data_IF_499968587159
#
_entry.id   IF_499968587159
#
_cell.length_a   1.000
_cell.length_b   1.000
_cell.length_c   1.000
_cell.angle_alpha   90.00
_cell.angle_beta   90.00
_cell.angle_gamma   90.00
#
_symmetry.space_group_name_H-M   'P 1'
#
loop_
_entity.id
_entity.type
_entity.pdbx_description
1 polymer ?
#
# COMPACT_ATOMS: atom_id res chain seq x y z
N UNK A 1 3.40 17.78 -2.23
CA UNK A 1 4.89 16.49 -1.79
C UNK A 1 4.67 16.34 -2.93
N UNK A 2 6.20 15.43 -3.13
CA UNK A 2 5.99 14.46 -4.31
C UNK A 2 5.50 13.00 -3.46
N UNK A 3 5.14 12.48 -4.49
CA UNK A 3 4.31 11.41 -4.57
C UNK A 3 4.73 10.06 -3.14
N UNK A 4 6.20 9.77 -3.11
CA UNK A 4 6.71 9.15 -2.04
C UNK A 4 6.85 9.84 -0.98
N UNK A 5 6.68 10.88 -0.47
CA UNK A 5 6.54 11.35 0.54
C UNK A 5 5.16 11.50 1.35
N UNK A 6 4.10 11.21 0.33
CA UNK A 6 2.51 11.12 0.62
C UNK A 6 2.03 9.22 0.88
N UNK A 7 3.14 8.39 0.51
CA UNK A 7 3.74 6.96 0.52
C UNK A 7 3.73 6.57 1.46
N UNK A 8 4.50 7.07 2.09
CA UNK A 8 5.32 7.41 3.81
C UNK A 8 4.34 7.83 4.55
N UNK A 9 3.64 9.11 4.40
CA UNK A 9 2.63 9.61 5.46
C UNK A 9 1.52 8.71 5.74
N UNK A 10 0.66 8.33 4.31
CA UNK A 10 -0.12 7.27 4.41
C UNK A 10 0.33 5.90 5.48
N UNK A 11 1.40 5.14 4.92
CA UNK A 11 1.80 3.70 5.41
C UNK A 11 1.81 3.99 7.24
N UNK A 12 2.65 5.17 7.58
CA UNK A 12 2.60 5.30 8.88
C UNK A 12 1.13 5.34 9.54
N UNK A 13 0.37 6.71 9.26
CA UNK A 13 -0.90 6.80 9.93
C UNK A 13 -1.69 5.26 9.77
N UNK A 14 -1.63 4.67 8.64
CA UNK A 14 -1.98 3.20 8.57
C UNK A 14 -1.92 2.11 9.64
N UNK A 15 -0.40 2.12 9.72
CA UNK A 15 0.36 1.20 10.73
C UNK A 15 -0.44 2.11 12.16
N UNK A 16 -0.27 2.74 12.39
CA UNK A 16 -1.14 3.33 13.98
C UNK A 16 -2.31 3.31 14.14
N UNK A 17 -3.13 3.11 12.83
CA UNK A 17 -4.55 3.15 13.25
C UNK A 17 -5.07 1.65 13.24
N UNK A 18 -4.51 1.02 12.98
CA UNK A 18 -4.46 -0.54 13.30
C UNK A 18 -4.10 -0.93 14.66
N UNK A 19 -3.18 -0.24 15.26
CA UNK A 19 -2.04 -0.51 16.20
C UNK A 19 -1.09 -1.44 16.46
N UNK A 20 -0.56 -1.56 14.80
CA UNK A 20 0.74 -2.21 14.44
C UNK A 20 2.00 -0.98 14.62
N UNK A 21 2.87 -2.00 14.28
CA UNK A 21 4.65 -1.23 14.34
C UNK A 21 4.88 -1.32 12.87
N UNK A 22 5.82 -0.06 12.67
CA UNK A 22 6.24 -0.19 11.10
C UNK A 22 7.54 -1.36 10.86
N UNK A 23 7.34 -1.69 9.52
CA UNK A 23 8.32 -3.02 9.01
C UNK A 23 8.77 -2.54 8.29
N UNK A 24 10.65 -2.87 8.05
CA UNK A 24 10.82 -2.10 7.05
C UNK A 24 10.37 -2.82 5.54
N UNK A 25 10.32 -4.37 5.70
CA UNK A 25 9.68 -5.42 4.31
C UNK A 25 8.39 -4.35 3.85
N UNK A 26 7.73 -3.30 4.99
CA UNK A 26 6.65 -2.73 4.11
C UNK A 26 7.24 -0.91 3.63
N UNK A 27 8.07 -0.63 4.18
CA UNK A 27 8.56 0.31 3.15
C UNK A 27 9.27 0.18 2.16
N UNK A 28 10.42 -1.05 2.57
CA UNK A 28 10.87 -1.56 0.94
C UNK A 28 9.93 -1.48 -0.06
N UNK A 29 8.60 -2.68 0.57
CA UNK A 29 7.49 -2.37 -0.67
C UNK A 29 7.06 -1.14 -1.12
N UNK A 30 6.84 -0.04 -0.17
CA UNK A 30 6.11 0.86 -0.43
C UNK A 30 6.95 1.47 -1.68
N UNK A 31 8.31 1.41 -1.53
CA UNK A 31 9.41 2.45 -2.32
C UNK A 31 9.24 1.87 -3.64
N UNK A 32 9.32 0.35 -3.54
CA UNK A 32 9.58 -0.23 -4.60
C UNK A 32 8.18 -0.26 -5.30
N UNK A 33 7.34 -0.17 -5.15
CA UNK A 33 5.71 -0.21 -5.81
C UNK A 33 5.72 1.60 -6.18
N UNK A 34 6.45 2.44 -5.65
CA UNK A 34 6.11 4.19 -6.00
C UNK A 34 7.09 3.76 -7.10
N UNK A 35 8.12 3.35 -7.52
CA UNK A 35 9.53 3.60 -8.33
C UNK A 35 8.55 2.47 -9.63
N UNK A 36 7.85 1.67 -9.47
CA UNK A 36 7.39 1.19 -10.57
C UNK A 36 6.41 1.68 -10.92
N UNK A 37 5.44 2.26 -10.67
CA UNK A 37 4.59 2.95 -11.43
C UNK A 37 5.12 4.95 -11.94
N UNK A 38 6.10 5.14 -11.03
CA UNK A 38 7.20 6.50 -11.86
C UNK A 38 7.55 5.92 -12.78
N UNK A 39 7.79 4.68 -12.92
CA UNK A 39 9.05 4.05 -13.89
C UNK A 39 8.38 3.38 -15.06
N UNK A 40 6.50 3.21 -15.04
CA UNK A 40 5.51 2.38 -15.61
C UNK A 40 6.13 1.17 -15.93
N UNK A 41 6.51 0.09 -15.27
CA UNK A 41 7.02 -1.40 -15.14
C UNK A 41 6.74 -2.23 -14.20
N UNK A 42 6.59 -3.53 -14.63
CA UNK A 42 6.01 -3.96 -13.76
C UNK A 42 7.02 -4.80 -12.96
N UNK A 43 6.41 -4.77 -11.14
CA UNK A 43 7.01 -5.36 -9.91
C UNK A 43 6.54 -6.76 -9.60
N UNK A 44 7.31 -7.56 -9.14
CA UNK A 44 7.24 -8.93 -8.28
C UNK A 44 7.70 -8.64 -7.02
N UNK A 45 6.88 -8.49 -6.25
CA UNK A 45 7.60 -8.71 -4.37
C UNK A 45 6.81 -10.19 -3.89
N UNK A 46 7.98 -10.43 -3.33
CA UNK A 46 7.60 -11.59 -2.29
C UNK A 46 7.47 -11.27 -1.08
N UNK A 47 6.56 -11.37 -0.73
CA UNK A 47 6.32 -11.00 1.24
C UNK A 47 5.76 -11.91 1.56
N UNK A 48 6.16 -12.59 3.27
CA UNK A 48 5.85 -13.11 4.18
C UNK A 48 4.38 -13.03 4.63
N UNK A 49 4.08 -13.78 5.41
CA UNK A 49 2.84 -13.70 6.16
C UNK A 49 3.05 -12.71 7.53
N UNK A 50 2.36 -11.93 8.49
CA UNK A 50 2.58 -10.83 8.99
C UNK A 50 3.46 -10.00 8.90
N UNK A 51 3.93 -10.01 7.28
CA UNK A 51 5.08 -8.43 6.33
C UNK A 51 4.05 -7.31 6.69
N UNK A 52 2.36 -7.46 6.68
CA UNK A 52 1.76 -6.35 6.27
C UNK A 52 1.94 -5.87 4.91
N UNK A 53 1.75 -6.69 4.00
CA UNK A 53 1.84 -6.50 2.86
C UNK A 53 1.10 -5.62 1.82
N UNK A 54 -0.73 -5.85 2.78
CA UNK A 54 -1.56 -4.90 2.16
C UNK A 54 -1.10 -3.31 2.78
N UNK A 55 -1.05 -3.00 3.46
CA UNK A 55 -0.38 -1.66 3.58
C UNK A 55 1.07 -1.24 2.91
N UNK A 56 2.14 -2.34 2.81
CA UNK A 56 3.01 -1.62 1.65
C UNK A 56 2.52 -1.42 0.33
N UNK A 57 1.91 -2.02 -0.11
CA UNK A 57 1.07 -1.36 -1.54
C UNK A 57 0.21 -1.01 -2.17
N UNK A 58 -0.87 -0.65 -0.61
CA UNK A 58 -1.60 0.05 -0.34
C UNK A 58 -1.78 1.66 -0.33
N UNK A 59 -0.65 1.94 0.09
CA UNK A 59 0.17 3.30 1.22
C UNK A 59 0.45 4.27 -0.62
N UNK A 60 1.14 3.35 -1.41
CA UNK A 60 1.48 4.09 -2.61
C UNK A 60 0.64 4.00 -3.73
N UNK A 61 -0.12 3.36 -4.04
CA UNK A 61 -1.50 3.31 -4.76
C UNK A 61 -1.97 4.44 -4.19
N UNK A 62 -2.57 4.27 -3.14
CA UNK A 62 -3.66 5.45 -2.88
C UNK A 62 -3.45 6.64 -3.03
N UNK A 63 -1.63 6.96 -2.16
CA UNK A 63 -0.79 8.08 -2.60
C UNK A 63 -1.15 8.39 -4.48
N UNK A 64 -0.94 7.50 -5.14
CA UNK A 64 -0.98 7.56 -6.86
C UNK A 64 -2.16 8.34 -7.20
N UNK A 65 -3.19 7.34 -6.49
CA UNK A 65 -4.43 7.75 -6.59
C UNK A 65 -5.09 8.90 -6.61
N UNK A 66 -5.23 9.46 -5.84
CA UNK A 66 -5.25 10.63 -5.15
C UNK A 66 -4.28 11.99 -5.70
N UNK A 67 -3.01 12.02 -5.82
CA UNK A 67 -2.15 12.74 -6.36
C UNK A 67 -2.58 12.82 -7.97
N UNK A 68 -2.85 11.62 -8.42
CA UNK A 68 -2.84 11.60 -10.26
C UNK A 68 -4.16 11.35 -10.81
N UNK A 69 -5.09 11.96 -9.74
CA UNK A 69 -7.02 11.34 -10.31
C UNK A 69 -6.92 9.95 -11.40
N UNK A 70 -6.14 8.87 -10.93
CA UNK A 70 -6.31 8.05 -11.86
C UNK A 70 -6.84 6.55 -10.55
N UNK A 71 -7.53 5.64 -11.22
CA UNK A 71 -7.96 4.29 -10.48
C UNK A 71 -6.88 3.56 -10.50
N UNK A 72 -6.82 3.15 -9.39
CA UNK A 72 -6.28 1.69 -9.12
C UNK A 72 -7.27 0.68 -8.70
N UNK A 73 -6.89 -0.95 -9.51
CA UNK A 73 -7.60 -2.05 -9.18
C UNK A 73 -6.84 -2.86 -8.74
N UNK A 74 -7.15 -3.04 -7.04
CA UNK A 74 -6.18 -4.57 -6.56
C UNK A 74 -6.91 -5.96 -6.81
N UNK A 75 -6.67 -6.66 -7.64
CA UNK A 75 -6.78 -8.04 -6.98
C UNK A 75 -6.18 -9.20 -6.50
N UNK A 76 -7.82 -10.02 -6.04
CA UNK A 76 -6.72 -10.72 -4.74
C UNK A 76 -7.65 -12.14 -5.05
N UNK A 77 -7.50 -13.65 -4.66
CA UNK A 77 -7.73 -14.38 -4.36
C UNK A 77 -8.79 -14.72 -4.29
N UNK A 78 -9.48 -14.08 -3.09
CA UNK A 78 -10.97 -14.71 -2.50
C UNK A 78 -11.43 -13.44 -1.56
N UNK A 79 -13.47 -13.44 -1.91
CA UNK A 79 -14.06 -12.86 -1.12
C UNK A 79 -13.89 -12.56 0.21
N UNK A 80 -12.96 -13.31 0.99
CA UNK A 80 -12.44 -12.76 2.20
C UNK A 80 -11.73 -12.29 2.19
N UNK A 81 -10.56 -11.97 1.59
CA UNK A 81 -9.54 -11.29 1.45
C UNK A 81 -10.36 -10.01 0.39
N UNK A 82 -10.92 -10.25 -0.19
CA UNK A 82 -11.21 -8.73 -0.54
C UNK A 82 -12.23 -7.31 0.62
N UNK A 83 -12.89 -8.89 0.87
CA UNK A 83 -13.81 -8.32 2.35
C UNK A 83 -12.29 -7.70 3.35
N UNK A 84 -11.42 -8.40 3.53
CA UNK A 84 -10.60 -7.83 4.35
C UNK A 84 -10.02 -6.17 3.98
N UNK A 85 -9.81 -6.18 2.33
CA UNK A 85 -9.41 -5.08 1.76
C UNK A 85 -10.35 -4.14 2.22
N UNK A 86 -11.40 -4.38 1.76
CA UNK A 86 -12.67 -3.19 1.75
C UNK A 86 -13.05 -2.88 3.28
N UNK A 87 -13.09 -3.62 3.96
CA UNK A 87 -13.10 -3.69 5.56
C UNK A 87 -12.50 -2.82 6.53
N UNK A 88 -11.14 -2.90 6.32
CA UNK A 88 -10.06 -3.08 7.47
C UNK A 88 -8.69 -2.37 6.61
N UNK A 89 -8.30 -2.68 5.73
CA UNK A 89 -6.95 -2.35 5.52
C UNK A 89 -6.84 -1.46 4.89
N UNK A 90 -7.99 -1.02 3.58
CA UNK A 90 -8.28 0.22 2.92
C UNK A 90 -8.54 1.46 3.60
N UNK A 91 -9.53 1.36 4.67
CA UNK A 91 -9.87 2.02 5.50
C UNK A 91 -8.86 2.84 7.06
N UNK A 92 -7.65 1.78 6.72
CA UNK A 92 -6.89 1.86 7.66
C UNK A 92 -5.81 3.00 6.64
N UNK A 93 -5.51 2.83 5.58
CA UNK A 93 -4.87 3.89 4.72
C UNK A 93 -5.49 5.01 4.15
N UNK A 94 -6.95 5.36 4.99
CA UNK A 94 -7.00 6.54 4.32
C UNK A 94 -7.38 7.45 5.45
#
# INVERSE_FOLDING_TARGET
>A
MPAHEESARILSVAVDAIGGTPRSGQVEMAQAVDRAIDEEIHLLVQAGTGTGKSLGYLAPTIAHAVLDDEAVVVATATLALQAQLADKDIPAAL
#
